data_IF_834212237356
#
_entry.id   IF_834212237356
#
_cell.length_a   1.000
_cell.length_b   1.000
_cell.length_c   1.000
_cell.angle_alpha   90.00
_cell.angle_beta   90.00
_cell.angle_gamma   90.00
#
_symmetry.space_group_name_H-M   'P 1'
#
loop_
_entity.id
_entity.type
_entity.pdbx_description
1 polymer ?
#
# COMPACT_ATOMS: atom_id res chain seq x y z
N UNK A 1 -8.08 22.30 -20.30
CA UNK A 1 -7.90 20.78 -19.96
C UNK A 1 -7.93 20.41 -21.54
N UNK A 2 -6.87 19.97 -21.69
CA UNK A 2 -6.63 19.47 -23.03
C UNK A 2 -6.85 17.51 -23.11
N UNK A 3 -8.15 17.18 -23.34
CA UNK A 3 -7.81 15.47 -23.52
C UNK A 3 -7.42 15.64 -25.01
N UNK A 4 -5.89 14.21 -25.21
CA UNK A 4 -5.84 13.62 -26.43
C UNK A 4 -4.30 13.97 -26.53
N UNK A 5 -3.18 14.70 -25.49
CA UNK A 5 -2.03 14.51 -26.24
C UNK A 5 -1.75 12.59 -26.21
N UNK A 6 -1.47 12.16 -26.56
CA UNK A 6 -0.88 10.97 -26.92
C UNK A 6 0.31 11.28 -25.53
N UNK A 7 0.74 10.15 -25.09
CA UNK A 7 1.56 10.38 -24.19
C UNK A 7 3.12 9.48 -25.09
N UNK A 8 4.24 10.30 -25.26
CA UNK A 8 5.11 10.43 -26.18
C UNK A 8 5.87 8.58 -26.09
N UNK A 9 6.34 8.03 -26.60
CA UNK A 9 7.01 6.73 -26.81
C UNK A 9 7.75 6.65 -25.46
N UNK A 10 8.44 7.79 -25.10
CA UNK A 10 9.47 7.61 -23.68
C UNK A 10 8.84 7.69 -23.08
N UNK A 11 7.60 8.10 -22.59
CA UNK A 11 7.08 8.08 -21.11
C UNK A 11 6.01 7.08 -21.68
N UNK A 12 5.41 6.02 -22.52
CA UNK A 12 4.88 5.00 -22.60
C UNK A 12 5.97 3.75 -22.16
N UNK A 13 6.99 3.58 -22.60
CA UNK A 13 8.03 3.03 -22.31
C UNK A 13 8.24 3.11 -20.71
N UNK A 14 8.63 4.15 -20.00
CA UNK A 14 8.15 4.23 -18.31
C UNK A 14 6.89 4.09 -17.80
N UNK A 15 5.76 4.30 -18.63
CA UNK A 15 4.40 3.57 -17.80
C UNK A 15 4.68 2.41 -17.42
N UNK A 16 4.87 1.77 -18.98
CA UNK A 16 4.99 0.17 -18.67
C UNK A 16 5.76 -0.27 -18.02
N UNK A 17 7.23 0.19 -17.46
CA UNK A 17 7.69 -0.71 -16.58
C UNK A 17 6.92 -0.08 -15.14
N UNK A 18 5.82 0.64 -14.78
CA UNK A 18 5.53 0.67 -13.81
C UNK A 18 4.16 0.29 -13.62
N UNK A 19 3.78 -0.30 -14.31
CA UNK A 19 2.86 -1.06 -14.66
C UNK A 19 2.50 -2.33 -13.52
N UNK A 20 3.70 -2.98 -13.61
CA UNK A 20 3.62 -4.35 -13.00
C UNK A 20 4.09 -4.03 -11.39
N UNK A 21 4.92 -3.19 -11.23
CA UNK A 21 4.39 -2.89 -9.54
C UNK A 21 2.95 -1.93 -9.06
N UNK A 22 2.07 -1.57 -10.43
CA UNK A 22 0.69 -1.24 -10.11
C UNK A 22 0.25 -2.22 -9.42
N UNK A 23 0.15 -3.17 -10.46
CA UNK A 23 -0.77 -4.59 -10.18
C UNK A 23 0.13 -5.11 -8.87
N UNK A 24 1.37 -5.46 -8.61
CA UNK A 24 1.78 -5.97 -7.49
C UNK A 24 0.61 -5.12 -5.77
N UNK A 25 1.15 -3.95 -5.88
CA UNK A 25 0.64 -2.80 -5.04
C UNK A 25 -0.94 -3.54 -5.22
N UNK A 26 -1.50 -3.04 -5.79
CA UNK A 26 -3.09 -3.54 -6.10
C UNK A 26 -3.16 -4.79 -5.55
N UNK A 27 -2.51 -5.90 -5.84
CA UNK A 27 -3.05 -7.08 -5.15
C UNK A 27 -2.73 -7.13 -3.60
N UNK A 28 -1.38 -6.81 -3.41
CA UNK A 28 -1.07 -6.16 -1.40
C UNK A 28 -2.31 -5.61 -1.18
N UNK A 29 -2.96 -4.26 -1.71
CA UNK A 29 -3.68 -3.68 -1.14
C UNK A 29 -4.83 -4.79 -1.22
N UNK A 30 -5.38 -5.58 -1.69
CA UNK A 30 -6.98 -6.48 -1.49
C UNK A 30 -6.33 -7.49 -0.39
N UNK A 31 -4.86 -7.96 -0.66
CA UNK A 31 -4.58 -8.91 1.35
C UNK A 31 -4.68 -8.00 2.27
N UNK A 32 -4.42 -6.29 2.25
CA UNK A 32 -4.37 -5.68 3.57
C UNK A 32 -5.72 -5.21 3.73
N UNK A 33 -6.96 -5.00 2.79
CA UNK A 33 -8.20 -5.96 2.85
C UNK A 33 -8.65 -7.04 3.74
N UNK A 34 -8.60 -7.67 3.28
CA UNK A 34 -8.71 -9.32 3.83
C UNK A 34 -7.92 -9.04 5.71
N UNK A 35 -6.89 -8.28 5.44
CA UNK A 35 -6.79 -8.16 6.90
C UNK A 35 -7.47 -7.69 7.93
N UNK A 36 -8.09 -6.47 7.10
CA UNK A 36 -8.73 -5.42 7.92
C UNK A 36 -9.77 -5.92 8.42
N UNK A 37 -10.78 -6.84 7.29
CA UNK A 37 -11.95 -7.66 7.95
C UNK A 37 -11.24 -8.79 8.94
N UNK A 38 -10.03 -9.18 9.20
CA UNK A 38 -9.62 -10.35 10.35
C UNK A 38 -9.64 -9.40 11.39
N UNK A 39 -9.23 -8.05 11.48
CA UNK A 39 -8.99 -7.19 12.95
C UNK A 39 -10.10 -6.54 12.83
N UNK A 40 -11.60 -6.50 12.12
CA UNK A 40 -13.10 -6.12 12.84
C UNK A 40 -13.31 -7.61 13.52
N UNK A 41 -13.25 -8.70 12.88
CA UNK A 41 -13.13 -9.63 13.72
C UNK A 41 -12.84 -9.93 15.08
N UNK A 42 -11.28 -9.60 15.38
CA UNK A 42 -10.98 -9.55 16.25
C UNK A 42 -11.40 -8.98 17.09
N UNK A 43 -11.78 -7.23 16.76
CA UNK A 43 -12.35 -6.55 17.72
C UNK A 43 -13.59 -6.93 17.93
N UNK A 44 -14.12 -7.59 16.91
CA UNK A 44 -16.02 -8.32 17.66
C UNK A 44 -15.81 -9.21 18.34
N UNK A 45 -14.83 -9.87 18.82
CA UNK A 45 -14.15 -11.30 19.55
C UNK A 45 -14.66 -12.62 18.50
N UNK A 46 -14.77 -12.58 17.88
CA UNK A 46 -15.02 -13.29 16.74
C UNK A 46 -13.58 -14.63 16.24
N UNK A 47 -13.21 -13.61 16.75
CA UNK A 47 -11.45 -14.09 16.98
C UNK A 47 -10.41 -14.05 18.03
N UNK A 48 -9.62 -15.10 18.47
CA UNK A 48 -8.73 -14.95 19.87
C UNK A 48 -7.63 -14.23 19.31
N UNK A 49 -6.72 -14.76 18.38
CA UNK A 49 -5.64 -14.95 18.22
C UNK A 49 -5.21 -13.72 17.25
N UNK A 50 -4.60 -12.48 17.68
CA UNK A 50 -4.00 -11.23 16.83
C UNK A 50 -2.81 -11.71 15.66
N UNK A 51 -1.92 -12.58 16.20
CA UNK A 51 -0.65 -12.27 15.81
C UNK A 51 -0.78 -13.36 14.29
N UNK A 52 -1.11 -13.75 13.48
CA UNK A 52 -1.54 -13.97 12.50
C UNK A 52 -1.86 -12.77 11.44
N UNK A 53 -2.80 -12.21 11.43
CA UNK A 53 -3.13 -10.92 11.30
C UNK A 53 -2.13 -9.50 11.42
N UNK A 54 -1.59 -9.50 12.51
CA UNK A 54 -0.32 -8.76 12.82
C UNK A 54 1.09 -8.82 11.78
N UNK A 55 1.14 -10.66 11.92
CA UNK A 55 2.57 -10.89 10.73
C UNK A 55 1.88 -10.19 9.37
N UNK A 56 0.76 -10.24 8.94
CA UNK A 56 0.35 -10.52 7.61
C UNK A 56 0.33 -8.75 7.39
N UNK A 57 -0.23 -7.94 8.22
CA UNK A 57 -0.03 -6.22 8.10
C UNK A 57 1.19 -6.07 7.67
N UNK A 58 2.17 -6.54 9.25
CA UNK A 58 3.96 -6.08 8.82
C UNK A 58 4.17 -7.04 7.45
N UNK A 59 3.69 -8.04 6.93
CA UNK A 59 4.34 -8.29 5.67
C UNK A 59 4.21 -7.46 4.53
N UNK A 60 2.51 -7.03 4.79
CA UNK A 60 2.49 -5.83 3.48
C UNK A 60 3.00 -4.76 3.61
N UNK A 61 3.10 -4.32 4.40
CA UNK A 61 3.68 -3.15 4.66
C UNK A 61 5.25 -2.84 4.51
N UNK A 62 5.90 -3.83 4.71
CA UNK A 62 7.02 -4.11 4.55
C UNK A 62 7.39 -4.40 2.48
N UNK A 63 5.89 -4.93 1.80
CA UNK A 63 6.04 -4.93 0.68
C UNK A 63 5.97 -3.73 -0.05
N UNK A 64 5.07 -2.47 0.48
CA UNK A 64 4.73 -1.28 0.45
C UNK A 64 5.82 -0.70 -0.07
N UNK A 65 7.12 -0.57 1.30
CA UNK A 65 8.73 -0.14 1.39
C UNK A 65 9.24 -0.32 0.46
N UNK A 66 9.36 -1.77 0.38
CA UNK A 66 10.32 -2.05 -1.28
C UNK A 66 10.00 -1.33 -2.17
N UNK A 67 8.44 -1.64 -2.22
CA UNK A 67 7.89 -0.74 -3.69
C UNK A 67 8.57 0.48 -3.95
N UNK A 68 8.62 0.97 -2.47
CA UNK A 68 8.80 2.75 -2.39
C UNK A 68 10.12 2.98 -2.97
N UNK A 69 10.72 1.99 -2.50
CA UNK A 69 12.53 2.14 -2.75
C UNK A 69 12.64 1.70 -4.27
N UNK A 70 12.12 0.72 -4.89
CA UNK A 70 12.03 0.54 -6.04
C UNK A 70 11.82 1.82 -6.81
N UNK A 71 10.50 2.66 -6.38
CA UNK A 71 10.12 3.96 -7.08
C UNK A 71 11.05 4.71 -7.57
N UNK A 72 12.08 4.83 -5.92
CA UNK A 72 12.99 6.46 -5.72
C UNK A 72 14.21 5.83 -6.65
N UNK A 73 14.48 4.92 -7.07
CA UNK A 73 15.59 3.84 -7.84
C UNK A 73 15.37 4.64 -9.53
N UNK A 74 14.05 5.06 -9.61
CA UNK A 74 13.47 4.89 -11.51
C UNK A 74 13.43 6.63 -11.28
N UNK A 75 14.94 6.83 -12.36
CA UNK A 75 14.94 8.07 -12.59
C UNK A 75 14.26 8.56 -14.03
N UNK A 76 13.56 9.72 -13.61
CA UNK A 76 12.86 10.11 -14.73
C UNK A 76 12.94 11.89 -15.38
N UNK A 77 13.38 11.95 -16.76
CA UNK A 77 13.58 13.02 -17.19
C UNK A 77 12.39 14.25 -16.94
N UNK A 78 12.78 15.49 -16.68
CA UNK A 78 12.15 16.40 -16.17
C UNK A 78 10.65 16.57 -17.15
N UNK A 79 11.42 16.27 -18.33
CA UNK A 79 10.00 16.90 -19.52
C UNK A 79 9.18 15.62 -19.37
N UNK A 80 9.14 14.46 -19.20
CA UNK A 80 8.04 13.41 -19.51
C UNK A 80 7.37 13.43 -18.03
N UNK A 81 6.34 14.30 -18.17
CA UNK A 81 5.37 14.90 -17.25
C UNK A 81 4.59 13.82 -16.95
N UNK A 82 4.12 13.32 -18.17
CA UNK A 82 3.13 12.22 -17.08
C UNK A 82 3.68 10.73 -16.62
N UNK A 83 4.86 10.48 -17.43
CA UNK A 83 5.22 9.27 -16.14
C UNK A 83 5.85 9.57 -15.15
N UNK A 84 6.47 11.13 -15.01
CA UNK A 84 6.34 11.81 -13.21
C UNK A 84 5.07 11.57 -12.64
N UNK A 85 4.37 12.14 -13.12
CA UNK A 85 2.92 12.16 -12.71
C UNK A 85 2.34 10.64 -12.25
N UNK A 86 2.54 9.61 -13.04
CA UNK A 86 2.49 8.14 -12.62
C UNK A 86 2.69 7.82 -11.46
N UNK A 87 4.08 8.05 -11.22
CA UNK A 87 4.83 7.86 -10.54
C UNK A 87 4.46 8.43 -8.85
N UNK A 88 4.22 9.43 -9.32
CA UNK A 88 3.82 10.62 -8.18
C UNK A 88 2.50 9.94 -7.59
N UNK A 89 1.61 9.69 -8.35
CA UNK A 89 0.31 8.63 -7.86
C UNK A 89 0.47 7.89 -7.44
N UNK A 90 1.08 7.02 -7.84
CA UNK A 90 1.59 5.97 -7.27
C UNK A 90 2.64 5.84 -6.08
N UNK A 91 3.21 6.73 -5.64
CA UNK A 91 3.99 6.91 -4.03
C UNK A 91 2.64 7.26 -3.14
N UNK A 92 2.08 8.23 -3.49
CA UNK A 92 0.78 8.56 -3.07
C UNK A 92 -0.18 7.81 -2.42
N UNK A 93 -0.35 6.77 -3.16
CA UNK A 93 -1.55 5.88 -3.27
C UNK A 93 -0.85 4.49 -2.07
N UNK A 94 0.59 4.15 -2.55
CA UNK A 94 1.21 3.69 -1.83
C UNK A 94 1.46 3.94 -0.61
N UNK A 95 1.99 5.12 0.27
CA UNK A 95 1.92 5.91 1.28
C UNK A 95 0.38 5.62 1.80
N UNK A 96 -0.79 6.23 1.37
CA UNK A 96 -2.07 6.56 2.60
C UNK A 96 -2.59 4.54 2.60
N UNK A 97 -2.09 3.68 1.59
CA UNK A 97 -1.83 2.50 2.26
C UNK A 97 -1.29 1.72 3.57
N UNK A 98 0.22 2.42 3.65
CA UNK A 98 0.90 2.48 4.55
C UNK A 98 0.14 2.97 5.91
N UNK A 99 -0.32 4.30 5.95
CA UNK A 99 -1.18 4.66 6.85
C UNK A 99 -2.66 4.06 7.44
N UNK A 100 -2.62 3.75 6.26
CA UNK A 100 -4.18 2.01 6.47
C UNK A 100 -3.65 1.04 7.47
N UNK A 101 -2.18 0.85 7.14
CA UNK A 101 -1.71 -0.60 7.74
C UNK A 101 -1.44 -0.12 9.17
N UNK A 102 -0.64 0.92 9.18
CA UNK A 102 -0.27 1.27 10.67
C UNK A 102 -1.60 1.63 11.49
N UNK A 103 -2.67 2.19 10.97
CA UNK A 103 -3.76 2.41 12.01
C UNK A 103 -4.52 1.09 11.77
N UNK A 104 -4.36 0.05 11.56
CA UNK A 104 -5.19 -1.34 11.53
C UNK A 104 -4.11 -2.06 12.87
N UNK A 105 -2.96 -1.57 12.29
CA UNK A 105 -1.91 -2.51 13.53
C UNK A 105 -2.53 -1.75 14.87
N UNK A 106 -2.18 -0.53 15.07
CA UNK A 106 -2.73 0.43 16.12
C UNK A 106 -3.99 -0.68 16.85
N UNK A 107 -4.88 -0.91 15.91
CA UNK A 107 -6.31 -1.27 16.56
C UNK A 107 -6.26 -2.31 17.16
N UNK A 108 -5.02 -3.36 16.60
CA UNK A 108 -4.98 -4.55 16.93
C UNK A 108 -4.50 -4.71 18.85
N UNK A 109 -3.53 -3.64 18.60
CA UNK A 109 -3.10 -3.15 20.09
C UNK A 109 -4.04 -2.94 21.25
N UNK A 110 -5.21 -2.57 21.01
CA UNK A 110 -6.24 -1.94 21.77
C UNK A 110 -7.01 -3.22 21.92
N UNK A 111 -7.18 -3.55 22.83
CA UNK A 111 -8.46 -4.89 22.96
C UNK A 111 -9.83 -4.25 23.21
N UNK A 112 -10.75 -4.68 22.87
CA UNK A 112 -12.29 -4.24 23.00
C UNK A 112 -12.65 -4.50 24.98
N UNK A 113 -11.81 -5.46 25.49
CA UNK A 113 -12.31 -5.68 26.91
C UNK A 113 -11.66 -4.23 27.76
N UNK A 114 -11.04 -3.49 26.94
CA UNK A 114 -10.22 -2.52 27.78
C UNK A 114 -9.29 -3.37 29.24
N UNK A 115 -9.05 -4.56 28.81
CA UNK A 115 -7.45 -5.03 30.00
C UNK A 115 -6.66 -4.68 28.92
N UNK A 116 -5.72 -3.74 29.23
CA UNK A 116 -4.07 -4.34 28.62
C UNK A 116 -3.31 -4.98 28.76
N UNK A 117 -3.41 -5.57 27.48
CA UNK A 117 -2.67 -6.79 27.38
C UNK A 117 -1.32 -6.69 28.10
N UNK A 118 -1.01 -7.46 29.02
CA UNK A 118 -0.03 -7.58 30.04
C UNK A 118 0.99 -8.05 28.78
N UNK A 119 2.40 -7.53 29.07
CA UNK A 119 3.34 -7.83 28.60
C UNK A 119 4.21 -9.20 29.20
#
# INVERSE_FOLDING_TARGET
>A
MVLGKKCSAAEDAIISQLRPLRKDFDNKVAKLDQSAVSVENYEKGFVQEKKPVDKDIIAVNEFFMKTLEKLDGISIAADLKAARQYRKTMVKDIQAQMDRADSLRTRLTFSPTGEFAKK
#
